data_IF_719656900081
#
_entry.id   IF_719656900081
#
_cell.length_a   1.000
_cell.length_b   1.000
_cell.length_c   1.000
_cell.angle_alpha   90.00
_cell.angle_beta   90.00
_cell.angle_gamma   90.00
#
_symmetry.space_group_name_H-M   'P 1'
#
loop_
_entity.id
_entity.type
_entity.pdbx_description
1 polymer ?
#
# COMPACT_ATOMS: atom_id res chain seq x y z
N UNK A 1 -4.81 -5.66 12.74
CA UNK A 1 -5.53 -5.30 12.01
C UNK A 1 -5.73 -4.10 12.08
N UNK A 2 -5.43 -2.81 11.27
CA UNK A 2 -6.01 -1.27 11.60
C UNK A 2 -7.40 -1.00 11.36
N UNK A 3 -8.03 -0.11 12.11
CA UNK A 3 -9.21 0.05 11.74
C UNK A 3 -10.00 1.38 11.46
N UNK A 4 -8.92 2.00 11.39
CA UNK A 4 -9.06 3.61 10.89
C UNK A 4 -8.07 4.04 10.03
N UNK A 5 -7.73 4.75 9.04
CA UNK A 5 -6.75 5.27 8.50
C UNK A 5 -5.68 6.37 8.85
N UNK A 6 -6.51 7.09 10.09
CA UNK A 6 -5.66 7.82 11.04
C UNK A 6 -4.54 6.27 11.96
N UNK A 7 -5.53 5.26 12.39
CA UNK A 7 -4.79 3.89 13.13
C UNK A 7 -3.90 3.39 11.98
N UNK A 8 -3.96 3.55 10.52
CA UNK A 8 -2.68 2.96 9.90
C UNK A 8 -1.53 3.43 9.21
N UNK A 9 -2.18 5.02 8.80
CA UNK A 9 -1.33 5.66 8.02
C UNK A 9 -1.75 7.27 8.59
N UNK A 10 -1.34 8.06 10.09
CA UNK A 10 -1.69 9.27 9.82
C UNK A 10 -1.41 10.27 8.68
N UNK A 11 -2.53 10.93 8.53
CA UNK A 11 -2.47 11.61 7.13
C UNK A 11 -1.37 13.04 8.17
N UNK A 12 -1.17 13.34 8.94
CA UNK A 12 -0.20 14.09 9.83
C UNK A 12 1.12 13.86 9.28
N UNK A 13 0.93 12.55 9.07
CA UNK A 13 2.81 11.80 8.91
C UNK A 13 3.17 12.03 7.37
N UNK A 14 2.08 12.05 6.44
CA UNK A 14 2.32 12.36 5.11
C UNK A 14 2.45 13.88 5.10
N UNK A 15 1.66 14.43 5.86
CA UNK A 15 1.85 16.23 5.67
C UNK A 15 3.17 16.64 6.00
N UNK A 16 3.90 15.59 6.99
CA UNK A 16 4.85 16.09 7.65
C UNK A 16 6.23 15.50 6.59
N UNK A 17 6.20 14.98 5.93
CA UNK A 17 7.08 13.81 5.45
C UNK A 17 7.24 14.50 3.73
N UNK A 18 6.04 15.68 3.24
CA UNK A 18 5.80 15.74 2.30
C UNK A 18 6.21 17.19 1.99
N UNK A 19 6.36 17.76 3.14
CA UNK A 19 6.34 19.73 3.65
C UNK A 19 4.73 20.09 2.92
N UNK A 20 3.88 19.37 2.58
CA UNK A 20 2.17 19.72 1.91
C UNK A 20 1.44 18.99 3.14
N UNK A 21 0.28 19.89 2.96
CA UNK A 21 -0.78 19.83 3.87
C UNK A 21 -1.50 18.34 3.11
N UNK A 22 -1.59 17.37 3.78
CA UNK A 22 -2.88 16.05 3.38
C UNK A 22 -3.96 15.85 4.20
N UNK A 23 -4.80 14.96 4.04
CA UNK A 23 -6.05 14.89 4.09
C UNK A 23 -6.98 13.48 4.12
N UNK A 24 -7.05 12.44 5.02
CA UNK A 24 -7.93 11.76 4.56
C UNK A 24 -9.46 12.00 3.74
N UNK A 25 -9.47 11.57 2.45
CA UNK A 25 -11.02 12.14 1.89
C UNK A 25 -11.59 10.95 2.64
N UNK A 26 -11.72 9.86 3.01
CA UNK A 26 -13.03 8.74 3.66
C UNK A 26 -14.01 8.19 2.82
N UNK A 27 -12.80 8.43 0.80
CA UNK A 27 -13.65 7.76 0.26
C UNK A 27 -12.98 6.44 -0.13
N UNK A 28 -13.39 5.15 0.83
CA UNK A 28 -13.27 3.95 0.21
C UNK A 28 -13.14 3.64 -1.04
N UNK A 29 -11.78 3.33 -1.85
CA UNK A 29 -11.21 2.83 -3.37
C UNK A 29 -11.19 1.05 -3.37
N UNK A 30 -11.79 0.84 -4.54
CA UNK A 30 -11.53 -0.48 -4.83
C UNK A 30 -10.19 -1.24 -4.76
N UNK A 31 -9.91 -1.85 -4.39
CA UNK A 31 -8.24 -2.52 -4.82
C UNK A 31 -8.26 -3.07 -6.14
N UNK A 32 -9.52 -4.16 -6.58
CA UNK A 32 -9.31 -4.63 -8.11
C UNK A 32 -8.98 -3.49 -9.08
N UNK A 33 -8.77 -2.40 -9.23
CA UNK A 33 -8.49 -1.45 -10.33
C UNK A 33 -7.02 -0.92 -9.70
N UNK A 34 -6.67 -0.23 -8.91
CA UNK A 34 -5.49 0.41 -8.10
C UNK A 34 -4.45 -0.92 -8.04
N UNK A 35 -4.70 -1.70 -7.38
CA UNK A 35 -3.61 -2.63 -7.45
C UNK A 35 -3.51 -3.70 -8.65
N UNK A 36 -1.51 -3.07 -8.56
CA UNK A 36 -1.04 -3.37 -10.37
C UNK A 36 -0.51 -4.94 -9.74
N UNK A 37 -1.35 -5.97 -11.10
CA UNK A 37 -0.86 -7.10 -11.70
C UNK A 37 -2.01 -8.02 -10.79
N UNK A 38 -2.19 -9.05 -11.97
CA UNK A 38 -3.60 -10.32 -11.25
C UNK A 38 -3.89 -10.40 -10.30
N UNK A 39 -2.82 -11.11 -9.59
CA UNK A 39 -2.75 -11.90 -8.58
C UNK A 39 -2.86 -11.20 -6.98
N UNK A 40 -2.48 -9.85 -7.32
CA UNK A 40 -2.69 -8.92 -6.03
C UNK A 40 -3.78 -8.96 -6.16
N UNK A 41 -4.89 -8.13 -6.76
CA UNK A 41 -6.04 -8.33 -7.40
C UNK A 41 -6.62 -9.39 -6.76
N UNK A 42 -6.48 -10.62 -6.97
CA UNK A 42 -7.33 -12.20 -6.77
C UNK A 42 -7.06 -12.36 -5.14
N UNK A 43 -5.66 -11.78 -4.99
CA UNK A 43 -5.50 -11.70 -3.22
C UNK A 43 -6.46 -11.00 -2.30
N UNK A 44 -6.91 -9.94 -2.89
CA UNK A 44 -7.41 -8.66 -2.22
C UNK A 44 -9.18 -8.63 -2.34
N UNK A 45 -9.56 -9.96 -3.64
CA UNK A 45 -11.00 -10.14 -3.51
C UNK A 45 -11.02 -11.18 -2.21
N UNK A 46 -10.12 -11.89 -2.04
CA UNK A 46 -9.57 -13.38 -1.12
C UNK A 46 -9.62 -13.08 0.01
N UNK A 47 -8.88 -11.99 0.92
CA UNK A 47 -8.90 -11.39 1.73
C UNK A 47 -10.06 -11.09 2.65
N UNK A 48 -9.95 -11.62 3.98
CA UNK A 48 -11.26 -11.99 4.91
C UNK A 48 -12.03 -10.45 5.75
N UNK A 49 -10.83 -9.45 5.75
CA UNK A 49 -10.84 -7.85 5.93
C UNK A 49 -10.32 -7.26 5.13
N UNK A 50 -10.46 -6.19 5.22
CA UNK A 50 -9.70 -4.91 4.24
C UNK A 50 -9.97 -3.65 4.87
N UNK A 51 -9.18 -2.72 5.21
CA UNK A 51 -8.91 -1.22 5.16
C UNK A 51 -8.68 -0.86 3.54
N UNK A 52 -9.44 0.47 3.27
CA UNK A 52 -8.86 1.37 2.10
C UNK A 52 -9.09 2.74 2.79
N UNK A 53 -7.86 3.05 2.20
CA UNK A 53 -7.61 4.50 2.73
C UNK A 53 -7.31 5.04 1.05
N UNK A 54 -7.55 6.63 1.10
CA UNK A 54 -6.85 7.36 0.60
C UNK A 54 -6.76 8.51 0.40
N UNK A 55 -5.55 9.54 0.71
CA UNK A 55 -5.23 10.78 1.09
C UNK A 55 -4.97 11.47 -0.15
N UNK A 56 -5.27 13.13 0.04
CA UNK A 56 -5.44 14.13 -1.10
C UNK A 56 -3.82 15.38 -0.70
N UNK A 57 -3.53 15.44 -1.29
CA UNK A 57 -2.88 16.82 -1.14
C UNK A 57 -3.87 18.15 -0.92
N UNK A 58 -3.34 18.69 -0.39
CA UNK A 58 -4.48 20.09 -0.37
C UNK A 58 -4.21 21.22 -1.66
N UNK A 59 -3.24 20.89 -1.88
CA UNK A 59 -3.20 21.92 -3.16
C UNK A 59 -3.00 21.45 -4.81
N UNK A 60 -2.92 19.82 -4.55
CA UNK A 60 -3.21 18.75 -6.32
C UNK A 60 -4.94 18.32 -6.85
N UNK A 61 -5.36 18.52 -7.80
CA UNK A 61 -6.16 17.45 -8.34
C UNK A 61 -5.40 16.56 -9.02
N UNK A 62 -4.41 15.94 -9.20
CA UNK A 62 -3.99 14.94 -9.88
C UNK A 62 -3.05 14.80 -8.54
N UNK A 63 -3.07 13.26 -8.32
CA UNK A 63 -1.67 12.37 -7.64
C UNK A 63 -2.42 12.74 -5.94
N UNK A 64 -2.77 11.40 -5.53
CA UNK A 64 -3.61 10.68 -4.52
C UNK A 64 -2.53 9.48 -3.84
N UNK A 65 -2.39 9.46 -2.72
CA UNK A 65 -2.20 8.40 -1.73
C UNK A 65 -3.40 7.54 -1.54
N UNK A 66 -2.84 5.97 -2.09
CA UNK A 66 -4.07 5.07 -1.53
C UNK A 66 -2.89 3.86 -0.77
N UNK A 67 -4.27 3.65 0.61
CA UNK A 67 -3.39 2.83 1.53
C UNK A 67 -4.49 1.63 1.24
N UNK A 68 -4.27 0.28 1.48
CA UNK A 68 -4.37 -1.26 1.80
C UNK A 68 -4.24 -1.59 2.55
N UNK A 69 -4.77 -2.42 3.65
CA UNK A 69 -4.63 -3.21 4.68
C UNK A 69 -5.24 -4.36 4.49
N UNK A 70 -4.78 -5.58 4.19
CA UNK A 70 -5.94 -6.80 3.82
C UNK A 70 -5.42 -8.30 5.15
N UNK A 71 -6.68 -8.69 5.82
CA UNK A 71 -6.14 -9.89 6.22
C UNK A 71 -6.23 -11.07 5.63
N UNK A 72 -5.19 -11.90 5.22
CA UNK A 72 -5.57 -12.73 4.54
C UNK A 72 -4.87 -14.55 4.99
N UNK A 73 -5.72 -15.35 5.11
CA UNK A 73 -5.21 -16.68 5.38
C UNK A 73 -4.27 -16.63 4.71
N UNK A 74 -2.83 -17.68 5.08
CA UNK A 74 -1.73 -18.57 5.14
C UNK A 74 -1.50 -18.36 3.49
N UNK A 75 -2.72 -19.29 2.77
CA UNK A 75 -2.48 -20.25 1.59
C UNK A 75 -2.91 -19.01 0.60
N UNK A 76 -3.07 -17.84 1.15
CA UNK A 76 -3.60 -16.71 -0.03
C UNK A 76 -2.07 -15.73 -0.16
N UNK A 77 -1.69 -15.83 1.13
CA UNK A 77 -0.71 -15.16 1.46
C UNK A 77 0.41 -15.48 0.98
N UNK A 78 1.10 -16.82 1.31
CA UNK A 78 2.02 -16.83 0.72
C UNK A 78 2.03 -17.47 -0.59
N UNK A 79 0.80 -18.04 -1.17
CA UNK A 79 0.58 -17.83 -2.70
C UNK A 79 1.24 -16.51 -3.06
N UNK A 80 0.29 -15.44 -2.73
CA UNK A 80 0.86 -13.77 -3.34
C UNK A 80 1.72 -13.37 -3.40
N UNK A 81 3.04 -14.06 -2.03
CA UNK A 81 4.45 -13.87 -2.07
C UNK A 81 5.19 -14.56 -3.12
N UNK A 82 4.61 -16.07 -3.66
CA UNK A 82 5.52 -16.72 -4.33
C UNK A 82 5.22 -15.85 -5.80
N UNK A 83 4.09 -15.72 -6.28
CA UNK A 83 3.57 -15.23 -7.28
C UNK A 83 4.24 -13.69 -7.68
N UNK A 84 4.55 -12.65 -6.57
CA UNK A 84 5.36 -11.41 -6.81
C UNK A 84 6.58 -11.99 -6.76
N UNK A 85 7.22 -12.88 -5.98
CA UNK A 85 8.67 -13.31 -6.26
C UNK A 85 9.00 -13.75 -7.57
N UNK A 86 8.09 -14.53 -8.29
CA UNK A 86 8.15 -15.03 -9.27
C UNK A 86 8.40 -13.68 -10.47
N UNK A 87 7.46 -13.23 -10.91
CA UNK A 87 6.96 -12.35 -11.63
C UNK A 87 8.17 -11.09 -11.80
N UNK A 88 8.58 -11.08 -13.05
CA UNK A 88 9.50 -9.75 -13.34
C UNK A 88 9.15 -8.61 -13.37
N UNK A 89 7.99 -8.40 -13.31
CA UNK A 89 7.48 -6.44 -12.81
C UNK A 89 7.63 -6.24 -11.26
N UNK A 90 7.51 -6.91 -10.57
CA UNK A 90 7.97 -6.46 -8.86
C UNK A 90 9.44 -7.28 -9.05
N UNK A 91 9.77 -6.14 -7.96
CA UNK A 91 11.09 -6.14 -7.70
C UNK A 91 11.23 -6.30 -5.93
N UNK A 92 12.18 -7.39 -5.49
CA UNK A 92 11.84 -7.80 -4.16
C UNK A 92 12.91 -7.03 -2.98
N UNK A 93 11.96 -6.37 -2.53
CA UNK A 93 12.54 -5.20 -1.52
C UNK A 93 13.20 -5.40 -0.08
N UNK A 94 13.88 -4.70 0.98
CA UNK A 94 13.89 -4.84 2.38
C UNK A 94 12.84 -3.57 2.85
N UNK A 95 11.73 -4.03 3.67
CA UNK A 95 10.99 -2.83 4.64
C UNK A 95 11.02 -3.25 5.81
N UNK A 96 11.21 -2.19 7.12
CA UNK A 96 11.61 -2.56 8.33
C UNK A 96 10.09 -3.06 9.15
N UNK A 97 9.84 -4.02 9.75
CA UNK A 97 9.24 -4.50 10.46
C UNK A 97 8.02 -5.69 9.10
N UNK A 98 8.52 -5.80 8.05
CA UNK A 98 7.78 -6.56 6.99
C UNK A 98 9.09 -7.95 7.25
N UNK A 99 8.05 -9.44 6.89
CA UNK A 99 8.24 -10.67 6.48
C UNK A 99 8.92 -10.44 5.02
N UNK A 100 7.97 -10.20 3.97
CA UNK A 100 8.53 -9.94 2.58
C UNK A 100 7.82 -8.49 2.30
N UNK A 101 8.86 -8.12 1.02
CA UNK A 101 8.55 -6.66 0.41
C UNK A 101 9.00 -6.95 -0.85
N UNK A 102 8.04 -5.81 -1.95
CA UNK A 102 7.97 -5.66 -3.22
C UNK A 102 7.82 -4.52 -3.51
N UNK A 103 8.54 -4.33 -4.69
CA UNK A 103 8.07 -2.83 -4.96
C UNK A 103 7.78 -2.84 -6.69
N UNK A 104 6.99 -2.33 -7.41
CA UNK A 104 6.61 -2.27 -8.83
C UNK A 104 6.39 -0.78 -9.00
N UNK A 105 6.81 -0.19 -10.28
CA UNK A 105 6.54 1.19 -10.88
C UNK A 105 5.71 1.02 -12.23
N UNK A 106 4.94 2.23 -12.58
CA UNK A 106 4.13 1.75 -13.90
C UNK A 106 3.53 3.12 -14.36
N UNK A 107 3.77 3.40 -15.78
CA UNK A 107 3.05 5.24 -15.95
C UNK A 107 1.26 5.07 -16.40
N UNK A 108 0.88 5.69 -15.15
CA UNK A 108 -0.47 5.51 -15.41
C UNK A 108 -0.79 7.61 -15.78
N UNK A 109 -1.33 7.54 -17.58
CA UNK A 109 -1.25 8.70 -17.98
C UNK A 109 -0.25 9.62 -17.83
N UNK A 110 0.17 10.87 -17.75
CA UNK A 110 1.10 11.03 -17.89
C UNK A 110 2.16 10.83 -16.61
N UNK A 111 1.82 10.39 -15.35
CA UNK A 111 2.23 10.18 -13.64
C UNK A 111 2.92 8.90 -13.40
N UNK A 112 4.01 8.37 -13.30
CA UNK A 112 4.39 7.68 -13.03
C UNK A 112 3.76 6.85 -11.71
N UNK A 113 3.30 5.92 -11.09
CA UNK A 113 2.35 5.78 -10.32
C UNK A 113 3.58 4.16 -9.76
N UNK A 114 4.02 4.74 -8.53
CA UNK A 114 4.71 3.39 -7.66
C UNK A 114 4.30 2.52 -7.09
N UNK A 115 4.15 1.49 -6.32
CA UNK A 115 3.74 0.51 -5.58
C UNK A 115 4.72 -0.34 -4.73
N UNK A 116 4.17 -0.30 -3.55
CA UNK A 116 5.35 -1.03 -2.14
C UNK A 116 4.02 -2.07 -1.92
N UNK A 117 4.16 -3.21 -1.83
CA UNK A 117 4.11 -4.55 -1.06
C UNK A 117 4.57 -5.13 0.10
N UNK A 118 3.56 -4.51 1.10
CA UNK A 118 4.59 -5.41 2.57
C UNK A 118 3.47 -6.52 3.23
N UNK A 119 4.62 -7.26 3.56
CA UNK A 119 3.72 -8.43 4.25
C UNK A 119 4.33 -8.50 6.04
N UNK A 120 2.93 -8.26 6.89
CA UNK A 120 3.53 -8.60 8.34
C UNK A 120 2.69 -9.60 8.91
N UNK A 121 3.02 -10.56 9.08
CA UNK A 121 2.28 -11.70 9.72
C UNK A 121 1.40 -11.97 8.67
N UNK A 122 -0.25 -12.04 8.95
CA UNK A 122 -1.27 -12.29 8.28
C UNK A 122 -1.90 -11.18 7.13
N UNK A 123 -1.05 -10.32 7.60
CA UNK A 123 -1.80 -8.34 7.27
C UNK A 123 -0.93 -8.72 5.79
N UNK A 124 -1.02 -8.16 4.44
CA UNK A 124 -0.65 -7.69 3.67
C UNK A 124 -1.18 -6.11 3.50
N UNK A 125 -0.23 -5.48 3.34
CA UNK A 125 -0.03 -3.67 2.86
C UNK A 125 0.01 -3.62 1.17
N UNK A 126 -0.58 -2.72 1.05
CA UNK A 126 -0.12 -2.23 -0.67
C UNK A 126 -0.57 -0.72 -0.15
N UNK A 127 0.71 0.33 -0.52
CA UNK A 127 0.76 1.52 -0.93
C UNK A 127 1.27 1.88 -1.88
N UNK A 128 0.22 2.76 -3.16
CA UNK A 128 0.38 3.17 -4.28
C UNK A 128 0.05 4.60 -4.47
N UNK A 129 0.59 5.38 -5.24
CA UNK A 129 0.66 6.77 -5.35
C UNK A 129 1.60 6.95 -6.50
N UNK A 130 2.10 8.39 -6.87
CA UNK A 130 2.90 9.00 -7.34
C UNK A 130 4.06 9.65 -6.73
N UNK A 131 4.23 8.88 -6.13
CA UNK A 131 5.65 8.88 -5.54
C UNK A 131 6.60 8.16 -5.52
N UNK A 132 8.11 8.61 -5.41
CA UNK A 132 9.13 8.07 -4.90
C UNK A 132 9.14 6.82 -4.43
N UNK A 133 9.99 5.69 -4.80
CA UNK A 133 9.99 4.81 -3.76
C UNK A 133 10.82 4.56 -1.98
N UNK A 134 11.84 5.61 -2.02
CA UNK A 134 12.14 5.95 -0.76
C UNK A 134 11.05 6.09 0.08
N UNK A 135 10.30 7.27 -0.60
CA UNK A 135 8.87 7.64 0.33
C UNK A 135 7.94 6.80 0.43
N UNK A 136 7.44 5.73 -0.37
CA UNK A 136 6.48 4.94 -0.20
C UNK A 136 6.96 3.89 0.76
N UNK A 137 8.41 3.42 0.92
CA UNK A 137 9.02 2.30 1.78
C UNK A 137 8.93 3.08 3.31
N UNK A 138 9.30 4.12 3.52
CA UNK A 138 9.19 5.14 4.97
C UNK A 138 7.94 4.98 5.19
N UNK A 139 6.93 5.37 4.08
CA UNK A 139 4.96 5.12 5.05
C UNK A 139 4.88 3.39 4.64
N UNK A 140 5.30 2.96 4.29
CA UNK A 140 5.27 1.51 4.90
C UNK A 140 5.58 0.71 5.62
N UNK A 141 6.77 1.63 6.10
CA UNK A 141 7.64 0.99 7.70
C UNK A 141 6.46 1.31 8.70
N UNK A 142 5.71 2.75 8.34
CA UNK A 142 4.96 3.57 9.73
C UNK A 142 3.70 2.39 9.58
N UNK A 143 3.39 2.27 8.24
CA UNK A 143 2.02 1.81 8.03
C UNK A 143 2.12 -0.19 9.32
N UNK A 144 3.53 -0.58 9.00
CA UNK A 144 3.36 -1.78 9.61
C UNK A 144 3.39 -1.21 10.94
N UNK A 145 4.14 -0.37 11.63
CA UNK A 145 4.30 0.21 13.11
C UNK A 145 2.59 0.50 13.29
N UNK A 146 1.91 0.75 12.86
CA UNK A 146 0.25 0.80 13.05
C UNK A 146 -0.38 -0.45 13.37
N UNK A 147 0.34 -1.87 12.37
CA UNK A 147 -0.90 -2.45 12.07
C UNK A 147 0.11 -3.52 13.46
N UNK A 148 0.89 -3.44 13.98
CA UNK A 148 1.53 -3.84 15.05
C UNK A 148 0.87 -3.72 16.52
N UNK A 149 0.51 -2.63 16.81
CA UNK A 149 0.06 -1.90 17.92
C UNK A 149 -1.29 -2.19 18.45
#
# INVERSE_FOLDING_TARGET
MPETCEGFLPAASITDALDETWYDSGEPVGPATELPGPSARAAAEEAATALSCRWWPESATEGYLLGYAFLLDDSTRDGLIDALGSASTYEAITIVGADAGFFTSEVRGDLRHSTVYAFVGDVWIALVGPLFEETLVNFAEEAIAGVAA
#
